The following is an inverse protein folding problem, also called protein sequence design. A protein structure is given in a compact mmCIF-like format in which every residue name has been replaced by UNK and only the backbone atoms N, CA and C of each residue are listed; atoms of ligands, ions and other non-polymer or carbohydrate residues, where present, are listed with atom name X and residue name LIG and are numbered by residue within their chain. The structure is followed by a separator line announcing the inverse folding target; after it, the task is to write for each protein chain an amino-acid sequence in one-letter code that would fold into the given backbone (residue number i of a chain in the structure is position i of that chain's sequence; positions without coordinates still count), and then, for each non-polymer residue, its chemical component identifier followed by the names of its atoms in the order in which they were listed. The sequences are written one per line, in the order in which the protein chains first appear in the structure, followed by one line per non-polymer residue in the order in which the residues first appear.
data_IF_852845157099
#
_entry.id   IF_852845157099
#
_cell.length_a   1.000
_cell.length_b   1.000
_cell.length_c   1.000
_cell.angle_alpha   90.00
_cell.angle_beta   90.00
_cell.angle_gamma   90.00
#
_symmetry.space_group_name_H-M   'P 1'
#
loop_
_entity.id
_entity.type
_entity.pdbx_description
1 polymer ?
#
# COMPACT_ATOMS: atom_id res chain seq x y z
N UNK A 1 -4.55 20.46 -24.41
CA UNK A 1 -5.38 19.62 -23.17
C UNK A 1 -4.16 18.98 -23.16
N UNK A 2 -3.69 18.66 -21.64
CA UNK A 2 -2.81 18.04 -21.19
C UNK A 2 -2.86 16.72 -21.02
N UNK A 3 -1.94 15.86 -21.89
CA UNK A 3 -2.07 14.25 -22.09
C UNK A 3 -2.26 13.73 -20.59
N UNK A 4 -1.85 14.04 -19.36
CA UNK A 4 -1.86 13.80 -18.45
C UNK A 4 -2.42 12.44 -17.37
N UNK A 5 -4.15 12.92 -18.42
CA UNK A 5 -4.83 11.68 -17.80
C UNK A 5 -5.00 10.48 -18.20
N UNK A 6 -4.09 10.20 -19.50
CA UNK A 6 -3.73 8.86 -19.74
C UNK A 6 -2.81 8.39 -19.15
N UNK A 7 -1.74 9.31 -18.59
CA UNK A 7 -0.69 8.45 -17.93
C UNK A 7 -1.77 8.10 -16.22
N UNK A 8 -2.66 8.81 -15.73
CA UNK A 8 -3.58 8.54 -14.63
C UNK A 8 -4.06 7.19 -14.87
N UNK A 9 -5.08 6.76 -16.62
CA UNK A 9 -5.86 5.80 -16.37
C UNK A 9 -4.73 4.70 -16.64
N UNK A 10 -3.59 5.06 -17.11
CA UNK A 10 -2.55 3.50 -17.49
C UNK A 10 -2.00 3.26 -16.14
N UNK A 11 -1.77 4.29 -15.23
CA UNK A 11 -1.22 3.79 -13.88
C UNK A 11 -2.51 3.21 -13.06
N UNK A 12 -3.78 3.25 -13.01
CA UNK A 12 -4.99 2.86 -12.73
C UNK A 12 -5.01 0.93 -13.25
N UNK A 13 -5.02 1.08 -14.51
CA UNK A 13 -4.85 -0.08 -15.50
C UNK A 13 -3.37 -0.95 -14.43
N UNK A 14 -2.86 -0.77 -14.53
CA UNK A 14 -1.93 -1.31 -13.93
C UNK A 14 -1.78 -1.88 -12.63
N UNK A 15 -2.01 -0.71 -11.68
CA UNK A 15 -2.65 -1.27 -10.15
C UNK A 15 -3.81 -2.25 -10.21
N UNK A 16 -4.77 -2.47 -10.91
CA UNK A 16 -6.00 -2.93 -11.22
C UNK A 16 -5.77 -4.45 -11.45
N UNK A 17 -5.04 -3.98 -12.87
CA UNK A 17 -4.37 -5.83 -13.22
C UNK A 17 -3.36 -6.59 -11.85
N UNK A 18 -2.27 -5.66 -11.99
CA UNK A 18 -1.05 -6.11 -10.36
C UNK A 18 -2.22 -6.54 -9.25
N UNK A 19 -3.76 -6.33 -8.65
CA UNK A 19 -4.51 -6.12 -7.82
C UNK A 19 -5.09 -7.63 -7.69
N UNK A 20 -5.65 -7.79 -9.46
CA UNK A 20 -6.01 -8.66 -9.87
C UNK A 20 -5.46 -10.07 -10.37
N UNK A 21 -4.15 -9.55 -10.52
CA UNK A 21 -3.52 -10.86 -11.25
C UNK A 21 -3.15 -11.63 -9.50
N UNK A 22 -2.78 -10.71 -8.34
CA UNK A 22 -2.52 -11.24 -7.22
C UNK A 22 -3.69 -12.25 -6.83
N UNK A 23 -5.17 -11.49 -6.92
CA UNK A 23 -6.40 -12.12 -6.51
C UNK A 23 -6.52 -13.27 -7.06
N UNK A 24 -6.33 -13.64 -8.15
CA UNK A 24 -6.69 -14.89 -9.34
C UNK A 24 -5.59 -16.11 -9.37
N UNK A 25 -4.33 -15.38 -8.79
CA UNK A 25 -3.10 -16.36 -8.80
C UNK A 25 -2.90 -16.83 -7.66
N UNK A 26 -3.09 -16.49 -6.37
CA UNK A 26 -3.33 -16.39 -4.99
C UNK A 26 -4.48 -16.48 -3.93
N UNK A 27 -5.23 -16.06 -4.20
CA UNK A 27 -6.85 -16.21 -3.74
C UNK A 27 -6.84 -14.93 -2.95
N UNK A 28 -5.62 -14.11 -2.91
CA UNK A 28 -5.72 -13.18 -1.68
C UNK A 28 -5.85 -11.88 -1.93
N UNK A 29 -6.65 -11.11 -1.41
CA UNK A 29 -6.10 -9.56 -1.60
C UNK A 29 -5.13 -8.48 -1.58
N UNK A 30 -4.82 -8.02 -2.20
CA UNK A 30 -3.55 -6.75 -2.55
C UNK A 30 -3.74 -5.19 -1.26
N UNK A 31 -3.60 -6.16 0.12
CA UNK A 31 -3.41 -5.43 0.79
C UNK A 31 -1.80 -5.06 1.76
N UNK A 32 -0.85 -4.14 1.53
CA UNK A 32 -0.11 -3.80 1.36
C UNK A 32 0.79 -4.20 2.88
N UNK A 33 -0.26 -3.51 4.02
CA UNK A 33 0.18 -3.31 5.19
C UNK A 33 -0.59 -5.18 5.73
N UNK A 34 -0.71 -5.49 4.97
CA UNK A 34 -1.32 -7.18 5.28
C UNK A 34 0.15 -8.06 4.87
N UNK A 35 0.55 -8.06 3.68
CA UNK A 35 1.51 -8.41 3.05
C UNK A 35 2.68 -7.95 3.73
N UNK A 36 2.74 -6.87 4.18
CA UNK A 36 4.45 -6.44 5.14
C UNK A 36 4.23 -6.61 6.43
N UNK A 37 3.13 -6.86 7.21
CA UNK A 37 2.68 -7.78 8.54
C UNK A 37 3.53 -9.07 8.57
N UNK A 38 2.78 -9.54 7.51
CA UNK A 38 3.03 -10.98 7.11
C UNK A 38 4.19 -11.54 7.54
N UNK A 39 5.18 -10.75 6.15
CA UNK A 39 6.49 -10.99 6.06
C UNK A 39 7.37 -10.36 7.31
N UNK A 40 6.77 -9.36 7.82
CA UNK A 40 7.68 -9.18 9.41
C UNK A 40 7.60 -10.11 10.30
N UNK A 41 6.28 -10.39 10.34
CA UNK A 41 5.87 -11.56 11.58
C UNK A 41 6.65 -12.73 11.56
N UNK A 42 6.61 -13.45 9.80
CA UNK A 42 7.48 -14.59 9.32
C UNK A 42 9.43 -13.80 9.68
N UNK A 43 9.71 -13.30 9.75
CA UNK A 43 10.99 -12.58 10.14
C UNK A 43 11.33 -12.64 11.25
N UNK A 44 10.41 -12.26 12.49
CA UNK A 44 10.44 -12.20 13.56
C UNK A 44 10.31 -13.58 14.10
N UNK A 45 9.36 -14.28 14.05
CA UNK A 45 8.75 -15.33 14.63
C UNK A 45 9.79 -16.75 14.32
N UNK A 46 10.32 -16.36 13.26
CA UNK A 46 11.16 -17.36 12.13
C UNK A 46 9.88 -17.87 11.16
N UNK A 47 11.03 -18.48 10.36
CA UNK A 47 9.88 -18.78 8.97
C UNK A 47 9.33 -20.03 8.64
N UNK A 48 8.12 -20.31 8.24
CA UNK A 48 7.66 -21.22 8.26
C UNK A 48 7.99 -22.85 7.97
N UNK A 49 7.78 -23.85 8.54
CA UNK A 49 8.09 -24.85 8.34
C UNK A 49 7.89 -25.62 7.25
N UNK A 50 6.52 -25.40 6.05
CA UNK A 50 5.49 -25.89 5.56
C UNK A 50 6.41 -25.54 4.43
N UNK A 51 5.80 -25.89 3.03
CA UNK A 51 6.32 -25.80 1.97
C UNK A 51 5.23 -24.67 1.66
N UNK A 52 4.02 -24.38 1.85
CA UNK A 52 3.17 -24.02 1.77
C UNK A 52 3.03 -22.29 2.15
N UNK A 53 3.30 -22.35 3.44
CA UNK A 53 4.03 -20.95 4.40
C UNK A 53 5.02 -20.38 3.77
N UNK A 54 6.37 -21.42 3.04
CA UNK A 54 7.55 -20.53 2.37
C UNK A 54 7.14 -20.00 1.06
N UNK A 55 6.53 -20.47 0.43
CA UNK A 55 5.81 -19.88 -0.84
C UNK A 55 5.37 -18.60 -0.54
N UNK A 56 4.32 -18.74 0.97
CA UNK A 56 3.54 -17.24 1.24
C UNK A 56 4.90 -16.35 1.27
N UNK A 57 5.48 -16.55 2.40
CA UNK A 57 6.42 -15.29 3.00
C UNK A 57 7.55 -14.62 1.42
N UNK A 58 7.41 -16.04 0.73
CA UNK A 58 8.86 -15.25 -0.88
C UNK A 58 7.64 -14.72 -1.76
N UNK A 59 6.10 -14.92 -2.14
CA UNK A 59 4.99 -14.15 -2.52
C UNK A 59 5.11 -12.78 -1.83
N UNK A 60 5.07 -12.66 -0.53
CA UNK A 60 5.11 -11.47 -0.13
C UNK A 60 6.62 -10.63 -0.05
N UNK A 61 7.32 -11.58 0.02
CA UNK A 61 9.05 -11.04 -0.28
C UNK A 61 8.62 -10.02 -1.82
N UNK A 62 8.53 -11.05 -2.56
CA UNK A 62 8.51 -10.46 -3.87
C UNK A 62 7.53 -9.78 -4.47
N UNK A 63 6.71 -9.46 -3.75
CA UNK A 63 5.28 -8.10 -3.61
C UNK A 63 6.26 -6.76 -3.35
N UNK A 64 6.98 -7.35 -2.14
CA UNK A 64 7.54 -6.01 -1.77
C UNK A 64 8.66 -5.69 -2.44
N UNK A 65 9.36 -6.16 -2.72
CA UNK A 65 10.64 -6.40 -3.67
C UNK A 65 10.65 -5.46 -5.17
N UNK A 66 8.86 -6.01 -5.65
CA UNK A 66 8.87 -5.11 -7.08
C UNK A 66 8.16 -3.57 -6.40
N UNK A 67 7.89 -3.58 -5.42
CA UNK A 67 7.24 -2.16 -5.15
C UNK A 67 8.21 -1.36 -4.72
N UNK A 68 9.47 -1.84 -4.26
CA UNK A 68 10.77 -0.83 -4.22
C UNK A 68 11.62 -1.03 -5.63
N UNK A 69 11.32 -2.28 -6.29
CA UNK A 69 12.49 -2.30 -7.31
C UNK A 69 12.05 -1.18 -8.56
N UNK A 70 10.28 -1.24 -8.64
CA UNK A 70 9.72 -0.39 -9.92
C UNK A 70 10.04 0.84 -10.00
N UNK A 71 9.78 2.25 -8.87
CA UNK A 71 10.64 3.18 -8.83
C UNK A 71 11.89 3.27 -8.60
N UNK A 72 12.72 2.59 -8.17
CA UNK A 72 14.31 2.67 -8.16
C UNK A 72 14.66 2.66 -9.82
N UNK A 73 13.96 1.76 -10.68
CA UNK A 73 13.79 1.18 -12.12
C UNK A 73 13.46 2.28 -12.87
N UNK A 74 12.66 3.18 -12.20
CA UNK A 74 12.16 4.28 -13.20
C UNK A 74 13.35 5.88 -13.09
N UNK A 75 13.49 5.89 -11.83
CA UNK A 75 14.62 6.85 -11.54
C UNK A 75 15.78 6.20 -12.04
N UNK A 76 16.20 5.04 -12.35
CA UNK A 76 17.72 4.69 -12.80
C UNK A 76 17.55 4.39 -14.53
N UNK A 77 15.95 4.86 -15.47
CA UNK A 77 15.98 5.12 -16.60
C UNK A 77 15.72 6.47 -16.98
N UNK A 78 16.14 7.49 -16.22
CA UNK A 78 15.97 8.70 -16.31
C UNK A 78 14.71 9.49 -15.47
N UNK A 79 13.92 8.87 -14.85
CA UNK A 79 12.70 9.46 -15.06
C UNK A 79 12.98 10.46 -13.16
N UNK A 80 12.69 11.70 -14.31
CA UNK A 80 13.17 12.90 -12.74
C UNK A 80 11.79 13.37 -12.31
N UNK A 81 11.66 12.85 -11.05
CA UNK A 81 10.87 13.20 -10.00
C UNK A 81 11.41 14.16 -8.62
N UNK A 82 11.18 15.49 -8.94
CA UNK A 82 11.46 15.91 -7.51
C UNK A 82 11.14 15.76 -6.12
N UNK A 83 11.42 14.96 -5.33
CA UNK A 83 10.97 14.71 -3.94
C UNK A 83 11.26 15.13 -3.76
N UNK A 84 10.63 16.23 -2.99
CA UNK A 84 10.45 17.15 -1.57
C UNK A 84 9.59 16.79 -0.71
N UNK A 85 10.74 16.25 0.41
CA UNK A 85 10.01 15.80 1.69
C UNK A 85 10.04 17.16 2.92
N UNK A 86 9.17 17.37 2.46
CA UNK A 86 8.63 18.61 3.32
C UNK A 86 9.09 18.27 5.03
N UNK A 87 8.55 17.06 5.45
CA UNK A 87 8.73 16.92 6.57
C UNK A 87 10.11 16.31 7.19
N UNK A 88 10.33 16.54 8.52
CA UNK A 88 11.56 15.92 9.31
C UNK A 88 11.24 14.51 9.69
N UNK A 89 12.63 14.05 9.74
CA UNK A 89 12.28 12.46 10.34
C UNK A 89 11.68 11.88 11.57
N UNK A 90 11.85 12.68 12.64
CA UNK A 90 10.96 12.58 13.71
C UNK A 90 9.56 12.53 13.52
N UNK A 91 8.83 13.32 12.65
CA UNK A 91 7.01 13.27 12.02
C UNK A 91 6.82 12.23 11.24
N UNK A 92 7.94 12.17 10.31
CA UNK A 92 7.77 10.70 9.53
C UNK A 92 7.65 9.46 10.25
N UNK A 93 8.41 9.05 11.24
CA UNK A 93 8.46 7.93 12.07
C UNK A 93 7.04 8.02 12.95
N UNK A 94 6.79 9.14 13.78
CA UNK A 94 6.02 9.04 14.30
C UNK A 94 4.21 8.92 13.01
N UNK A 95 4.32 9.60 12.12
CA UNK A 95 3.24 9.34 11.25
C UNK A 95 3.42 8.15 10.90
N UNK A 96 4.48 7.58 10.13
CA UNK A 96 4.36 5.81 9.37
C UNK A 96 3.76 4.95 10.74
N UNK A 97 4.27 5.10 12.42
CA UNK A 97 3.49 4.29 13.09
C UNK A 97 2.37 4.65 13.93
N UNK A 98 1.79 5.09 13.57
CA UNK A 98 0.42 5.71 13.77
C UNK A 98 -0.66 5.15 12.67
N UNK A 99 0.02 5.54 11.37
CA UNK A 99 -0.63 4.75 9.84
C UNK A 99 -0.93 3.51 9.78
N UNK A 100 0.74 2.79 10.37
CA UNK A 100 0.52 1.19 10.98
C UNK A 100 -0.32 0.82 11.72
N UNK A 101 -0.24 1.53 13.23
CA UNK A 101 -1.00 1.15 14.20
C UNK A 101 -2.61 1.24 13.88
N UNK A 102 -3.06 2.67 12.95
CA UNK A 102 -4.17 2.54 12.08
C UNK A 102 -4.89 1.81 11.17
N UNK A 103 -3.73 0.96 10.36
CA UNK A 103 -4.23 -0.21 9.08
C UNK A 103 -4.21 -1.20 10.27
N UNK A 104 -3.64 -1.36 11.33
CA UNK A 104 -4.00 -2.86 11.89
C UNK A 104 -5.41 -2.81 12.65
N UNK A 105 -5.53 -1.61 13.10
CA UNK A 105 -6.71 -1.57 13.70
C UNK A 105 -8.04 -1.59 12.90
N UNK A 106 -7.66 -1.36 11.62
CA UNK A 106 -8.74 -1.10 10.42
C UNK A 106 -8.78 -2.40 10.04
N UNK A 107 -8.13 -3.38 10.33
CA UNK A 107 -7.92 -4.84 10.00
C UNK A 107 -7.41 -4.70 8.06
N UNK A 108 -6.88 -3.38 7.69
CA UNK A 108 -6.38 -3.15 6.41
C UNK A 108 -6.24 -2.02 6.22
N UNK A 109 -5.10 -0.98 4.81
CA UNK A 109 -4.40 -0.14 4.75
C UNK A 109 -5.82 0.25 3.57
N UNK A 110 -5.64 1.07 2.92
CA UNK A 110 -6.04 1.89 1.54
C UNK A 110 -6.18 1.03 0.75
N UNK A 111 -4.68 0.33 0.53
CA UNK A 111 -4.97 -0.58 -1.03
C UNK A 111 -5.67 -1.44 -0.47
N UNK A 112 -5.89 -2.03 0.55
CA UNK A 112 -6.50 -3.09 0.52
C UNK A 112 -8.30 -2.81 0.47
N UNK A 113 -8.45 -1.99 0.97
CA UNK A 113 -10.20 -1.19 1.29
C UNK A 113 -10.66 -0.44 -0.36
N UNK A 114 -9.31 0.30 -0.44
CA UNK A 114 -9.76 1.45 -1.44
C UNK A 114 -9.41 0.76 -3.07
N UNK A 115 -8.39 -0.20 -2.89
CA UNK A 115 -8.51 -1.05 -4.56
C UNK A 115 -9.57 -1.91 -4.82
N UNK A 116 -8.96 -3.00 -3.64
CA UNK A 116 -9.60 -4.37 -3.50
C UNK A 116 -10.86 -4.43 -3.03
N UNK A 117 -11.21 -3.65 -2.07
CA UNK A 117 -12.21 -3.69 -1.40
C UNK A 117 -13.03 -2.63 -1.70
N UNK A 118 -13.49 -1.44 -2.87
CA UNK A 118 -14.36 -0.62 -3.02
C UNK A 118 -14.70 -1.58 -4.55
N UNK A 119 -13.85 -1.97 -5.45
CA UNK A 119 -14.04 -3.13 -6.36
C UNK A 119 -14.99 -3.95 -6.39
N UNK A 120 -15.22 -4.44 -5.05
CA UNK A 120 -16.12 -5.61 -4.46
C UNK A 120 -17.92 -4.92 -4.11
N UNK A 121 -17.65 -3.66 -3.67
CA UNK A 121 -18.72 -2.96 -3.21
C UNK A 121 -19.18 -3.17 -1.64
N UNK A 122 -17.98 -3.74 -0.72
CA UNK A 122 -18.12 -3.48 0.55
C UNK A 122 -18.32 -2.47 1.16
N UNK A 123 -19.07 -2.53 1.93
CA UNK A 123 -20.03 -1.50 2.82
C UNK A 123 -19.02 -1.39 3.86
N UNK A 124 -18.17 -2.59 4.44
CA UNK A 124 -17.23 -2.38 5.23
C UNK A 124 -16.02 -1.63 4.67
N UNK A 125 -15.49 -1.74 3.92
CA UNK A 125 -14.44 -1.37 3.22
C UNK A 125 -14.18 0.08 3.02
N UNK A 126 -15.79 0.63 2.52
CA UNK A 126 -16.21 1.85 1.82
C UNK A 126 -15.96 2.74 3.30
N UNK A 127 -16.38 2.31 4.31
CA UNK A 127 -16.47 2.69 5.41
C UNK A 127 -15.22 3.00 5.86
N UNK A 128 -14.73 1.75 6.35
CA UNK A 128 -13.05 2.09 6.76
C UNK A 128 -12.09 3.36 5.78
N UNK A 129 -12.67 3.59 4.29
CA UNK A 129 -11.82 3.90 3.61
C UNK A 129 -12.45 5.30 3.69
N UNK A 130 -13.61 5.78 4.25
CA UNK A 130 -14.01 6.96 4.29
C UNK A 130 -13.33 7.63 6.11
N UNK A 131 -13.05 6.91 6.45
CA UNK A 131 -12.50 7.26 7.88
C UNK A 131 -10.85 7.76 7.30
N UNK A 132 -10.12 6.92 7.03
CA UNK A 132 -8.96 6.83 6.81
C UNK A 132 -8.88 8.45 5.54
N UNK A 133 -9.51 8.47 4.65
CA UNK A 133 -9.74 9.58 4.05
C UNK A 133 -10.43 11.45 4.69
N UNK A 134 -11.26 10.95 5.77
CA UNK A 134 -11.70 11.83 6.60
C UNK A 134 -10.72 12.05 7.61
N UNK A 135 -10.07 11.22 7.98
CA UNK A 135 -8.60 11.43 9.36
C UNK A 135 -7.58 12.29 8.45
N UNK A 136 -7.10 11.89 7.06
CA UNK A 136 -6.22 12.17 6.41
C UNK A 136 -6.49 13.84 6.12
N UNK A 137 -7.98 14.05 5.70
CA UNK A 137 -8.28 15.48 5.24
C UNK A 137 -7.77 16.38 6.56
N UNK A 138 -8.36 15.44 7.50
CA UNK A 138 -8.48 16.83 9.12
C UNK A 138 -7.03 17.00 9.52
N UNK A 139 -6.24 16.13 9.86
CA UNK A 139 -4.87 16.29 9.75
C UNK A 139 -4.11 17.32 8.65
N UNK A 140 -4.25 16.90 7.30
CA UNK A 140 -3.67 18.48 6.31
C UNK A 140 -4.48 19.60 6.66
N UNK A 141 -5.63 19.05 7.32
CA UNK A 141 -6.07 20.58 7.45
C UNK A 141 -5.67 21.63 8.89
N UNK A 142 -5.56 20.89 10.13
CA UNK A 142 -4.88 21.36 10.95
C UNK A 142 -3.90 21.68 11.21
N UNK A 143 -2.97 20.50 10.08
CA UNK A 143 -1.79 20.94 10.21
C UNK A 143 -0.90 22.34 9.48
N UNK A 144 -2.13 22.60 8.19
CA UNK A 144 -1.63 24.00 7.46
C UNK A 144 -2.55 24.94 8.12
N UNK A 145 -3.29 24.97 9.60
CA UNK A 145 -4.01 25.96 10.34
C UNK A 145 -3.32 26.37 11.38
N UNK A 146 -2.00 25.84 12.10
CA UNK A 146 -1.03 25.98 13.14
C UNK A 146 0.13 26.32 12.56
#
# INVERSE_FOLDING_TARGET
MNPDWILGLLGGALIGAASGLLLLGSGRIAGISGIAGGLIEDLMRGLPGGRAGRLLTAENALFLLGMILAPALYLGLGGVKEIVVEADAPTLIVAGLLVGFGARLGSGCTSGHGVCGAARLSRRSLTAMGVFMGAAIATVALGRLL
#
